data_IF_159010055366
#
_entry.id   IF_159010055366
#
_cell.length_a   1.000
_cell.length_b   1.000
_cell.length_c   1.000
_cell.angle_alpha   90.00
_cell.angle_beta   90.00
_cell.angle_gamma   90.00
#
_symmetry.space_group_name_H-M   'P 1'
#
loop_
_entity.id
_entity.type
_entity.pdbx_description
1 polymer ?
#
# COMPACT_ATOMS: atom_id res chain seq x y z
N UNK A 1 7.72 -6.72 10.45
CA UNK A 1 6.44 -6.37 10.48
C UNK A 1 6.44 -5.95 11.98
N UNK A 2 6.08 -4.83 12.34
CA UNK A 2 5.71 -4.25 13.88
C UNK A 2 4.59 -5.04 14.63
N UNK A 3 4.51 -4.63 15.62
CA UNK A 3 3.23 -5.52 16.27
C UNK A 3 2.00 -4.21 16.16
N UNK A 4 2.38 -2.85 15.87
CA UNK A 4 1.02 -2.53 15.68
C UNK A 4 0.64 -2.86 13.64
N UNK A 5 1.72 -2.92 13.01
CA UNK A 5 1.52 -3.02 11.46
C UNK A 5 0.59 -4.28 11.69
N UNK A 6 1.00 -5.46 12.48
CA UNK A 6 -0.04 -6.88 12.69
C UNK A 6 -1.30 -6.14 13.28
N UNK A 7 -1.19 -5.51 14.24
CA UNK A 7 -2.83 -4.94 14.33
C UNK A 7 -3.71 -4.17 13.49
N UNK A 8 -3.01 -3.47 12.88
CA UNK A 8 -3.85 -2.83 11.64
C UNK A 8 -3.78 -3.72 10.41
N UNK A 9 -3.15 -4.63 10.16
CA UNK A 9 -3.48 -5.55 9.13
C UNK A 9 -4.82 -6.51 9.56
N UNK A 10 -4.54 -7.05 10.63
CA UNK A 10 -5.30 -8.01 11.18
C UNK A 10 -7.07 -7.33 11.38
N UNK A 11 -7.19 -5.65 11.70
CA UNK A 11 -8.42 -5.14 11.55
C UNK A 11 -9.13 -4.54 10.26
N UNK A 12 -7.94 -5.14 9.00
CA UNK A 12 -8.43 -5.46 8.00
C UNK A 12 -9.49 -6.27 7.75
N UNK A 13 -8.74 -7.67 8.04
CA UNK A 13 -8.89 -9.06 7.77
C UNK A 13 -10.52 -8.85 8.98
N UNK A 14 -10.79 -8.76 10.06
CA UNK A 14 -11.68 -8.56 10.89
C UNK A 14 -13.17 -7.76 10.04
N UNK A 15 -12.77 -6.54 9.58
CA UNK A 15 -13.35 -5.76 8.97
C UNK A 15 -14.12 -6.27 8.04
N UNK A 16 -13.46 -7.26 7.12
CA UNK A 16 -13.91 -8.48 5.86
C UNK A 16 -14.58 -8.91 6.14
N UNK A 17 -14.61 -9.84 7.47
CA UNK A 17 -14.97 -10.98 8.16
C UNK A 17 -16.38 -10.74 8.71
N UNK A 18 -16.42 -9.59 8.83
CA UNK A 18 -17.28 -8.35 9.87
C UNK A 18 -18.53 -7.80 8.60
N UNK A 19 -18.68 -8.33 7.81
CA UNK A 19 -18.84 -7.30 6.76
C UNK A 19 -18.88 -5.43 7.15
N UNK A 20 -17.81 -4.87 7.63
CA UNK A 20 -18.03 -3.57 7.85
C UNK A 20 -17.05 -2.68 7.05
N UNK A 21 -17.70 -2.02 6.25
CA UNK A 21 -17.14 -1.14 5.06
C UNK A 21 -16.16 0.07 5.30
N UNK A 22 -16.47 1.05 6.80
CA UNK A 22 -16.46 1.67 7.24
C UNK A 22 -15.17 1.61 8.02
N UNK A 23 -14.76 0.58 8.79
CA UNK A 23 -14.05 -0.24 9.11
C UNK A 23 -13.13 -0.86 8.53
N UNK A 24 -13.36 -1.71 7.38
CA UNK A 24 -12.03 -1.28 6.26
C UNK A 24 -11.24 0.02 5.99
N UNK A 25 -12.35 0.59 5.88
CA UNK A 25 -11.58 2.14 4.90
C UNK A 25 -10.51 2.85 6.21
N UNK A 26 -11.26 2.53 7.49
CA UNK A 26 -10.02 3.08 8.29
C UNK A 26 -8.89 2.45 8.72
N UNK A 27 -9.39 1.25 8.80
CA UNK A 27 -8.25 -0.37 8.84
C UNK A 27 -7.06 -0.17 7.73
N UNK A 28 -7.71 0.02 6.25
CA UNK A 28 -6.72 0.56 5.42
C UNK A 28 -5.54 1.68 5.56
N UNK A 29 -6.81 2.58 6.12
CA UNK A 29 -5.55 3.96 6.02
C UNK A 29 -4.60 4.32 7.02
N UNK A 30 -4.74 3.26 8.40
CA UNK A 30 -3.69 2.99 9.63
C UNK A 30 -2.90 1.98 9.24
N UNK A 31 -3.11 0.73 8.41
CA UNK A 31 -2.09 0.43 7.33
C UNK A 31 -1.01 0.45 6.21
N UNK A 32 -1.80 1.59 5.62
CA UNK A 32 -0.84 2.19 4.96
C UNK A 32 0.16 3.28 5.42
N UNK A 33 -0.17 3.53 6.82
CA UNK A 33 0.66 4.70 7.34
C UNK A 33 1.73 3.68 8.01
N UNK A 34 1.50 2.54 9.20
CA UNK A 34 2.31 1.72 10.05
C UNK A 34 3.04 0.24 9.11
N UNK A 35 2.72 0.07 8.06
CA UNK A 35 3.46 -0.86 7.00
C UNK A 35 2.90 -0.39 5.34
N UNK A 36 3.30 0.55 4.76
CA UNK A 36 2.99 0.61 3.60
C UNK A 36 3.35 -0.92 2.53
N UNK A 37 4.00 -1.98 2.79
CA UNK A 37 4.04 -3.10 2.06
C UNK A 37 3.07 -3.79 2.09
N UNK A 38 2.48 -4.56 3.37
CA UNK A 38 1.48 -4.74 3.64
C UNK A 38 0.43 -4.56 3.46
N UNK A 39 -0.07 -3.11 3.48
CA UNK A 39 -0.96 -2.23 2.64
C UNK A 39 -0.97 -2.44 1.68
N UNK A 40 -0.24 -2.77 0.66
CA UNK A 40 0.14 -2.95 -0.86
C UNK A 40 -0.81 -4.12 -1.20
N UNK A 41 0.41 -5.06 -0.59
CA UNK A 41 -0.09 -6.78 -0.39
C UNK A 41 -1.46 -7.22 -0.04
N UNK A 42 -1.83 -6.21 1.21
CA UNK A 42 -3.01 -6.94 1.13
C UNK A 42 -4.26 -6.16 0.07
N UNK A 43 -4.05 -4.85 0.00
CA UNK A 43 -5.19 -4.42 -1.22
C UNK A 43 -5.01 -5.35 -2.55
N UNK A 44 -3.92 -5.91 -2.85
CA UNK A 44 -3.49 -6.71 -3.83
C UNK A 44 -4.68 -7.75 -4.01
N UNK A 45 -4.61 -8.61 -2.67
CA UNK A 45 -5.02 -9.81 -2.22
C UNK A 45 -7.23 -9.34 -2.24
N UNK A 46 -7.46 -8.38 -1.48
CA UNK A 46 -8.77 -7.77 -1.98
C UNK A 46 -9.06 -7.35 -3.10
N UNK A 47 -8.46 -7.14 -4.74
CA UNK A 47 -8.98 -6.88 -5.40
C UNK A 47 -8.96 -8.46 -6.62
N UNK A 48 -8.10 -9.19 -5.81
CA UNK A 48 -7.73 -10.24 -6.70
C UNK A 48 -8.32 -11.56 -7.17
N UNK A 49 -9.37 -11.15 -7.88
CA UNK A 49 -10.61 -12.28 -8.41
C UNK A 49 -10.24 -13.55 -8.70
N UNK A 50 -8.70 -13.86 -8.95
CA UNK A 50 -8.27 -14.64 -9.76
C UNK A 50 -7.54 -15.49 -9.08
N UNK A 51 -7.91 -15.39 -7.61
CA UNK A 51 -6.84 -16.19 -6.43
C UNK A 51 -7.65 -17.91 -6.70
N UNK A 52 -6.07 -18.67 -6.79
CA UNK A 52 -6.68 -19.94 -6.78
C UNK A 52 -7.30 -20.76 -4.90
N UNK A 53 -8.21 -21.00 -5.12
CA UNK A 53 -8.33 -22.23 -4.61
C UNK A 53 -7.44 -23.14 -3.64
N UNK A 54 -6.30 -23.57 -4.02
CA UNK A 54 -5.32 -24.04 -3.61
C UNK A 54 -4.08 -23.88 -3.87
N UNK A 55 -3.71 -23.43 -2.29
CA UNK A 55 -1.84 -22.97 -2.23
C UNK A 55 -0.75 -24.12 -2.09
N UNK A 56 0.19 -24.40 -2.99
CA UNK A 56 1.20 -25.31 -2.34
C UNK A 56 2.11 -24.17 -1.45
N UNK A 57 2.73 -25.36 -0.35
CA UNK A 57 3.16 -24.81 0.23
C UNK A 57 4.86 -25.03 -0.52
N UNK A 58 4.83 -26.14 -1.04
CA UNK A 58 6.43 -25.97 -1.73
C UNK A 58 6.58 -25.08 -2.55
N UNK A 59 6.80 -23.93 -2.30
CA UNK A 59 7.23 -22.82 -3.07
C UNK A 59 7.41 -21.18 -1.96
N UNK A 60 8.38 -20.40 -2.57
CA UNK A 60 8.52 -19.39 -1.96
C UNK A 60 6.75 -18.43 -2.27
N UNK A 61 5.89 -18.53 -1.88
CA UNK A 61 4.51 -18.19 -2.25
C UNK A 61 3.81 -17.16 -0.75
N UNK A 62 3.33 -16.50 -0.45
CA UNK A 62 2.74 -15.82 0.47
C UNK A 62 1.55 -16.35 0.30
N UNK A 63 0.95 -16.98 1.49
CA UNK A 63 -0.89 -16.48 1.25
C UNK A 63 -1.78 -15.50 1.26
N UNK A 64 -2.49 -16.06 0.16
CA UNK A 64 -3.11 -14.48 0.56
C UNK A 64 -4.25 -14.50 1.22
N UNK A 65 -4.39 -12.98 2.11
CA UNK A 65 -5.27 -13.09 3.42
C UNK A 65 -7.02 -12.64 3.00
N UNK A 66 -7.11 -12.57 1.83
CA UNK A 66 -8.30 -12.94 1.06
C UNK A 66 -8.74 -13.70 0.34
N UNK A 67 -10.33 -14.64 0.33
CA UNK A 67 -10.62 -15.44 -0.35
C UNK A 67 -12.14 -14.89 -1.40
N UNK A 68 -12.15 -15.09 -2.41
CA UNK A 68 -13.43 -14.18 -3.64
C UNK A 68 -14.27 -15.48 -4.07
N UNK A 69 -15.41 -15.09 -3.53
CA UNK A 69 -16.51 -16.35 -4.38
C UNK A 69 -17.85 -15.65 -4.06
N UNK A 70 -18.56 -15.71 -5.28
CA UNK A 70 -19.54 -15.79 -5.86
C UNK A 70 -19.74 -13.85 -5.36
N UNK A 71 -19.14 -13.21 -6.37
CA UNK A 71 -18.72 -11.84 -5.97
C UNK A 71 -18.38 -11.30 -4.86
N UNK A 72 -18.18 -11.65 -3.47
CA UNK A 72 -17.97 -11.79 -2.53
C UNK A 72 -16.72 -11.84 -1.81
N UNK A 73 -16.00 -10.76 -1.23
CA UNK A 73 -14.53 -10.84 -0.28
C UNK A 73 -14.81 -11.24 0.76
N UNK A 74 -13.93 -12.34 1.14
CA UNK A 74 -13.49 -12.93 2.21
C UNK A 74 -13.09 -13.31 3.09
N UNK A 75 -12.63 -13.16 4.30
CA UNK A 75 -11.18 -13.55 4.96
C UNK A 75 -10.79 -14.81 4.60
N UNK A 76 -9.50 -15.16 4.67
CA UNK A 76 -9.08 -16.96 3.81
C UNK A 76 -8.71 -17.17 5.13
N UNK A 77 -9.20 -18.24 5.21
CA UNK A 77 -8.52 -19.36 6.06
C UNK A 77 -7.80 -20.66 5.56
N UNK A 78 -6.93 -21.50 5.84
CA UNK A 78 -6.71 -22.09 4.66
C UNK A 78 -6.62 -23.62 5.87
N UNK A 79 -7.09 -24.34 5.57
CA UNK A 79 -6.98 -25.81 6.11
C UNK A 79 -6.16 -26.59 5.07
N UNK A 80 -5.60 -28.14 5.85
CA UNK A 80 -4.63 -29.13 5.32
C UNK A 80 -5.45 -29.49 4.14
N UNK A 81 -4.90 -29.57 3.01
CA UNK A 81 -5.29 -30.43 1.81
C UNK A 81 -4.65 -31.66 2.11
N UNK A 82 -4.55 -32.01 0.29
CA UNK A 82 -3.48 -32.95 0.26
C UNK A 82 -1.78 -32.69 0.64
N UNK A 83 -0.64 -33.37 0.20
CA UNK A 83 0.02 -33.27 0.27
C UNK A 83 0.90 -32.23 -0.06
N UNK A 84 1.64 -31.14 0.70
CA UNK A 84 1.97 -30.30 0.41
C UNK A 84 0.71 -28.59 0.21
N UNK A 85 -0.27 -29.10 -0.02
CA UNK A 85 -1.32 -28.09 -0.20
C UNK A 85 -2.23 -27.32 0.72
N UNK A 86 -2.50 -26.62 0.71
CA UNK A 86 -3.56 -25.97 1.62
C UNK A 86 -4.65 -25.57 0.90
N UNK A 87 -5.83 -25.79 1.51
CA UNK A 87 -6.96 -25.18 0.72
C UNK A 87 -7.72 -23.63 1.35
N UNK A 88 -8.21 -22.69 0.65
CA UNK A 88 -8.60 -21.54 1.15
C UNK A 88 -10.17 -22.05 1.37
N UNK A 89 -10.56 -21.74 2.37
CA UNK A 89 -12.12 -21.24 2.51
C UNK A 89 -12.27 -19.95 2.98
N UNK A 90 -13.79 -19.37 2.87
CA UNK A 90 -14.29 -18.40 3.66
C UNK A 90 -14.50 -18.32 4.96
N UNK A 91 -14.41 -17.22 5.65
CA UNK A 91 -14.09 -16.56 6.79
C UNK A 91 -15.25 -15.54 6.86
N UNK A 92 -16.23 -16.15 7.60
CA UNK A 92 -17.26 -14.81 8.53
C UNK A 92 -18.32 -14.61 6.78
N UNK A 93 -18.57 -13.00 7.36
CA UNK A 93 -19.99 -12.34 6.36
C UNK A 93 -19.88 -12.35 5.17
N UNK A 94 -18.31 -11.45 4.98
CA UNK A 94 -17.75 -11.29 3.70
C UNK A 94 -18.38 -10.04 3.45
N UNK A 95 -17.47 -9.29 2.72
CA UNK A 95 -18.42 -8.17 1.89
C UNK A 95 -18.58 -7.89 0.19
N UNK A 96 -19.45 -7.28 -0.44
CA UNK A 96 -19.19 -7.36 -2.34
C UNK A 96 -18.18 -6.56 -2.44
N UNK A 97 -17.79 -7.22 -3.28
CA UNK A 97 -16.43 -6.76 -4.43
C UNK A 97 -16.85 -5.39 -4.62
N UNK A 98 -17.50 -4.85 -5.06
CA UNK A 98 -17.71 -3.83 -5.56
C UNK A 98 -17.77 -2.70 -4.37
N UNK A 99 -17.69 -3.04 -3.12
CA UNK A 99 -17.91 -1.86 -2.12
C UNK A 99 -16.42 -2.25 -1.71
N UNK A 100 -15.91 -3.18 -1.60
CA UNK A 100 -14.32 -3.70 -1.41
C UNK A 100 -13.22 -2.72 -2.53
N UNK A 101 -13.70 -2.85 -3.32
CA UNK A 101 -13.22 -2.12 -4.94
C UNK A 101 -13.05 -0.34 -4.49
N UNK A 102 -14.66 0.02 -4.52
CA UNK A 102 -14.55 1.43 -4.14
C UNK A 102 -13.73 2.11 -2.79
N UNK A 103 -13.44 1.29 -1.68
CA UNK A 103 -12.74 1.57 -0.32
C UNK A 103 -11.34 1.40 -0.67
N UNK A 104 -10.78 0.12 -1.82
CA UNK A 104 -9.56 -0.06 -1.24
C UNK A 104 -9.38 1.34 -2.72
N UNK A 105 -9.52 1.45 -3.68
CA UNK A 105 -9.30 2.37 -4.38
C UNK A 105 -9.15 3.50 -4.28
N UNK A 106 -9.90 4.32 -3.15
CA UNK A 106 -9.90 5.70 -2.54
C UNK A 106 -8.43 5.42 -1.47
N UNK A 107 -8.70 4.35 -0.83
CA UNK A 107 -7.24 3.94 0.01
C UNK A 107 -6.30 4.23 -0.69
N UNK A 108 -5.96 3.45 -2.03
CA UNK A 108 -4.73 3.35 -2.29
C UNK A 108 -4.51 5.02 -3.47
N UNK A 109 -5.83 5.43 -3.85
CA UNK A 109 -5.72 7.10 -4.04
C UNK A 109 -5.03 8.47 -2.71
N UNK A 110 -5.58 8.13 -1.91
CA UNK A 110 -5.00 9.10 -0.75
C UNK A 110 -3.90 8.42 -0.08
N UNK A 111 -3.26 6.87 -0.02
CA UNK A 111 -2.12 6.80 0.07
C UNK A 111 -0.65 7.42 -0.87
N UNK A 112 -0.97 7.30 -2.36
CA UNK A 112 -0.51 8.04 -3.73
C UNK A 112 -0.45 9.41 -3.19
N UNK A 113 -1.58 9.71 -2.75
CA UNK A 113 -1.85 11.35 -2.78
C UNK A 113 -0.68 12.15 -1.88
N UNK A 114 -0.54 11.17 -0.57
CA UNK A 114 0.32 11.56 0.32
C UNK A 114 1.52 11.23 0.31
N UNK A 115 2.25 10.15 -0.92
CA UNK A 115 3.57 10.09 -0.95
C UNK A 115 3.99 11.04 -1.55
N UNK A 116 3.19 11.57 -2.85
CA UNK A 116 3.33 12.79 -3.86
C UNK A 116 3.12 13.85 -3.10
N UNK A 117 2.52 14.38 -1.83
CA UNK A 117 3.08 15.59 -1.61
C UNK A 117 4.38 15.32 -0.38
N UNK A 118 4.70 14.29 0.08
CA UNK A 118 6.45 14.40 0.41
C UNK A 118 7.19 14.52 -0.56
N UNK A 119 7.07 14.16 -2.32
CA UNK A 119 7.60 14.46 -2.94
C UNK A 119 8.10 15.89 -3.16
N UNK A 120 6.58 16.78 -2.95
CA UNK A 120 6.58 18.02 -3.37
C UNK A 120 7.45 18.92 -2.17
N UNK A 121 7.02 18.19 -1.06
CA UNK A 121 8.08 18.82 -0.14
C UNK A 121 9.06 18.86 -0.18
N UNK A 122 9.52 18.03 -0.50
CA UNK A 122 11.57 18.57 -0.90
C UNK A 122 11.48 19.22 -1.03
N UNK A 123 11.25 19.71 -2.56
CA UNK A 123 11.43 21.02 -3.75
C UNK A 123 11.21 22.32 -2.35
N UNK A 124 10.21 22.63 -1.71
CA UNK A 124 10.24 23.84 -0.67
C UNK A 124 11.25 23.69 0.33
N UNK A 125 11.65 22.46 1.12
CA UNK A 125 12.24 22.37 1.95
C UNK A 125 14.09 23.00 0.88
N UNK A 126 14.75 22.74 -0.02
CA UNK A 126 15.58 22.98 -0.45
C UNK A 126 15.20 24.57 -1.12
N UNK A 127 14.76 25.02 -1.47
CA UNK A 127 13.97 26.58 -2.12
C UNK A 127 14.06 27.07 0.17
N UNK A 128 14.12 26.24 1.02
CA UNK A 128 14.11 26.89 2.41
C UNK A 128 15.52 27.14 2.59
N UNK A 129 15.94 26.08 2.35
CA UNK A 129 18.09 25.56 2.34
C UNK A 129 18.55 26.76 1.45
N UNK A 130 18.49 26.87 0.48
CA UNK A 130 18.82 28.02 -0.46
C UNK A 130 18.99 29.39 0.01
N UNK A 131 17.87 29.85 0.89
CA UNK A 131 17.52 31.11 1.32
C UNK A 131 18.29 31.34 2.49
N UNK A 132 18.66 30.28 3.29
CA UNK A 132 19.57 30.01 4.50
C UNK A 132 20.95 30.01 4.00
N UNK A 133 21.41 29.81 3.03
CA UNK A 133 22.15 29.58 2.51
C UNK A 133 22.76 30.97 1.86
N UNK A 134 21.89 32.04 1.35
CA UNK A 134 22.02 33.11 0.74
C UNK A 134 23.38 33.60 1.21
N UNK A 135 23.26 33.99 2.32
CA UNK A 135 24.38 34.99 3.23
C UNK A 135 25.74 33.82 3.55
N UNK A 136 26.18 32.48 3.31
CA UNK A 136 27.35 32.20 3.18
C UNK A 136 28.19 32.32 2.36
N UNK A 137 29.22 31.56 2.16
CA UNK A 137 30.53 31.73 1.24
C UNK A 137 29.93 31.44 -0.12
N UNK A 138 30.57 32.12 -1.12
CA UNK A 138 30.20 31.65 -2.64
C UNK A 138 30.40 30.49 -2.53
N UNK A 139 31.11 29.46 -2.36
CA UNK A 139 32.07 28.09 -2.52
C UNK A 139 30.33 27.07 -2.10
N UNK A 140 30.12 27.56 -0.90
CA UNK A 140 28.48 26.83 0.02
C UNK A 140 27.04 27.47 -1.11
N UNK A 141 27.13 28.59 -1.28
CA UNK A 141 26.30 28.96 -2.25
C UNK A 141 25.98 28.61 -3.93
N UNK A 142 27.69 28.14 -4.37
CA UNK A 142 27.18 27.06 -5.45
C UNK A 142 27.17 26.15 -5.40
N UNK A 143 27.67 25.24 -4.27
CA UNK A 143 27.47 23.57 -3.92
C UNK A 143 26.09 23.39 -3.47
N UNK A 144 25.24 24.80 -3.20
CA UNK A 144 23.74 24.21 -2.92
C UNK A 144 22.92 24.12 -4.03
N UNK A 145 23.27 25.25 -5.08
CA UNK A 145 22.91 25.30 -6.14
C UNK A 145 22.81 24.19 -7.32
N UNK A 146 23.80 23.54 -6.82
CA UNK A 146 24.15 22.23 -7.79
C UNK A 146 23.26 21.06 -7.01
N UNK A 147 23.43 20.70 -5.77
CA UNK A 147 22.72 19.97 -5.20
C UNK A 147 20.99 20.54 -5.84
N UNK A 148 20.53 21.55 -6.16
CA UNK A 148 19.27 21.67 -6.11
C UNK A 148 18.53 21.09 -7.60
N UNK A 149 19.82 21.53 -8.48
CA UNK A 149 19.59 21.22 -9.63
C UNK A 149 19.26 19.49 -9.86
N UNK A 150 20.01 18.70 -9.00
CA UNK A 150 19.91 17.70 -9.12
C UNK A 150 18.89 16.63 -8.55
N UNK A 151 18.32 17.57 -7.35
CA UNK A 151 17.15 17.24 -6.29
C UNK A 151 16.02 17.46 -7.49
N UNK A 152 15.53 18.47 -8.49
CA UNK A 152 15.21 18.78 -8.76
C UNK A 152 14.75 17.99 -10.33
N UNK A 153 15.85 17.14 -10.53
CA UNK A 153 15.56 15.68 -11.69
C UNK A 153 15.24 14.65 -10.79
N UNK A 154 15.67 14.46 -9.78
CA UNK A 154 15.11 13.66 -8.75
C UNK A 154 13.96 13.56 -8.39
N UNK A 155 13.47 14.36 -8.42
CA UNK A 155 11.79 14.83 -8.20
C UNK A 155 10.97 14.83 -9.17
N UNK A 156 11.80 15.09 -10.62
CA UNK A 156 10.90 14.62 -11.40
C UNK A 156 10.91 13.12 -11.86
N UNK A 157 11.79 12.16 -11.37
CA UNK A 157 11.79 11.16 -11.62
C UNK A 157 10.88 10.77 -10.59
N UNK A 158 10.72 10.96 -9.88
CA UNK A 158 9.82 10.47 -8.06
C UNK A 158 8.74 10.20 -8.84
N UNK A 159 8.38 11.85 -8.72
CA UNK A 159 6.81 12.16 -9.55
C UNK A 159 6.43 11.00 -10.69
N UNK A 160 7.68 10.62 -12.04
CA UNK A 160 7.32 9.40 -13.06
C UNK A 160 6.84 8.77 -12.60
N UNK A 161 7.63 8.04 -11.57
CA UNK A 161 7.43 6.39 -11.36
C UNK A 161 6.37 6.33 -10.01
N UNK A 162 5.50 7.62 -9.90
CA UNK A 162 4.39 7.90 -9.11
C UNK A 162 2.95 7.51 -9.96
N UNK A 163 3.28 7.92 -11.69
CA UNK A 163 2.69 8.54 -12.32
C UNK A 163 1.68 6.63 -12.56
N UNK A 164 0.22 6.34 -12.98
CA UNK A 164 -0.33 5.09 -13.16
C UNK A 164 0.02 4.86 -14.67
N UNK A 165 0.39 5.66 -15.62
CA UNK A 165 0.65 5.24 -16.70
C UNK A 165 2.45 4.52 -16.97
N UNK A 166 2.83 4.62 -16.04
CA UNK A 166 3.96 4.14 -15.87
C UNK A 166 4.27 2.59 -15.32
N UNK A 167 3.24 2.25 -14.80
CA UNK A 167 3.33 0.59 -13.75
C UNK A 167 2.19 -0.04 -15.01
N UNK A 168 3.01 -1.07 -15.85
CA UNK A 168 2.15 -1.92 -16.53
C UNK A 168 2.34 -3.21 -15.64
#
# INVERSE_FOLDING_TARGET
MTDQAKRDKQAVIDAVVGSDVAMLATALKRLSNSDPSAFLDITGDLLNTKQREQFSIIGFGRMPDAYHADGVVYGAMYTDGSTFLKRAHPAGVGLPIEEVRQAVEKARAEYEQSVLNVVHSLGSTMELLDKMLAGHSFVDTKLTSLAHVELLKGKALLVAALNPLTRD
#
